data_IF_016280021125
#
_entry.id   IF_016280021125
#
_cell.length_a   1.000
_cell.length_b   1.000
_cell.length_c   1.000
_cell.angle_alpha   90.00
_cell.angle_beta   90.00
_cell.angle_gamma   90.00
#
_symmetry.space_group_name_H-M   'P 1'
#
loop_
_entity.id
_entity.type
_entity.pdbx_description
1 polymer ?
#
# COMPACT_ATOMS: atom_id res chain seq x y z
N UNK A 1 26.29 26.51 -14.29
CA UNK A 1 25.03 25.71 -14.00
C UNK A 1 25.18 24.65 -13.19
N UNK A 2 24.47 25.14 -12.12
CA UNK A 2 24.26 23.64 -11.28
C UNK A 2 23.00 22.90 -11.53
N UNK A 3 23.02 21.73 -11.52
CA UNK A 3 21.58 21.26 -12.21
C UNK A 3 20.92 20.17 -10.82
N UNK A 4 20.30 21.10 -10.56
CA UNK A 4 18.92 21.07 -9.58
C UNK A 4 18.40 19.48 -9.73
N UNK A 5 19.39 19.07 -8.60
CA UNK A 5 18.97 16.98 -9.02
C UNK A 5 18.05 17.02 -7.74
N UNK A 6 16.12 17.68 -8.84
CA UNK A 6 15.27 17.06 -8.09
C UNK A 6 15.37 15.02 -7.95
N UNK A 7 14.69 15.12 -6.39
CA UNK A 7 14.44 14.05 -6.12
C UNK A 7 12.98 13.84 -5.98
N UNK A 8 12.45 12.78 -7.21
CA UNK A 8 10.72 12.57 -7.53
C UNK A 8 10.79 10.94 -6.36
N UNK A 9 9.52 11.05 -5.42
CA UNK A 9 9.27 9.82 -4.55
C UNK A 9 8.45 9.34 -5.66
N UNK A 10 8.95 7.82 -6.00
CA UNK A 10 7.59 6.94 -6.21
C UNK A 10 7.51 5.80 -5.57
N UNK A 11 6.39 5.84 -4.83
CA UNK A 11 6.10 4.72 -4.36
C UNK A 11 6.53 3.14 -5.14
N UNK A 12 7.05 2.39 -3.84
CA UNK A 12 7.55 1.31 -4.61
C UNK A 12 6.71 0.02 -3.99
N UNK A 13 6.60 -1.04 -4.33
CA UNK A 13 5.77 -1.97 -3.85
C UNK A 13 6.51 -2.91 -2.44
N UNK A 14 6.21 -2.94 -1.71
CA UNK A 14 7.10 -3.59 -0.31
C UNK A 14 6.84 -5.38 -0.26
N UNK A 15 5.87 -5.72 -1.25
CA UNK A 15 6.01 -6.97 -1.71
C UNK A 15 7.39 -7.39 -1.69
N UNK A 16 7.96 -8.71 -1.13
CA UNK A 16 9.23 -8.98 -1.64
C UNK A 16 9.12 -9.46 -2.51
N UNK A 17 10.27 -9.44 -3.60
CA UNK A 17 10.07 -9.86 -4.56
C UNK A 17 9.74 -8.68 -6.00
N UNK A 18 8.81 -7.94 -5.50
CA UNK A 18 7.81 -7.42 -6.41
C UNK A 18 8.57 -6.12 -6.59
N UNK A 19 9.10 -5.36 -8.20
CA UNK A 19 9.55 -4.40 -8.29
C UNK A 19 8.77 -3.36 -9.56
N UNK A 20 7.47 -3.68 -9.31
CA UNK A 20 6.30 -2.73 -8.81
C UNK A 20 6.62 -1.11 -8.12
N UNK A 21 6.15 0.07 -9.59
CA UNK A 21 6.54 1.35 -8.72
C UNK A 21 5.15 2.22 -9.05
N UNK A 22 4.48 2.72 -8.58
CA UNK A 22 3.70 3.68 -8.40
C UNK A 22 4.03 4.45 -10.17
N UNK A 23 3.42 4.67 -10.76
CA UNK A 23 3.61 5.18 -12.19
C UNK A 23 3.23 6.47 -12.15
N UNK A 24 1.93 6.95 -11.14
CA UNK A 24 1.24 7.94 -10.40
C UNK A 24 0.40 8.28 -12.09
N UNK A 25 -0.55 9.29 -11.79
CA UNK A 25 -1.20 10.21 -12.93
C UNK A 25 0.24 11.09 -13.76
N UNK A 26 0.38 10.53 -15.39
CA UNK A 26 1.42 10.70 -16.36
C UNK A 26 2.01 12.42 -15.89
N UNK A 27 1.80 13.55 -14.97
CA UNK A 27 2.47 14.51 -15.17
C UNK A 27 2.41 15.03 -13.59
N UNK A 28 1.95 14.35 -12.46
CA UNK A 28 2.48 14.46 -10.84
C UNK A 28 3.81 14.12 -10.85
N UNK A 29 4.99 15.20 -10.92
CA UNK A 29 6.14 15.34 -9.49
C UNK A 29 5.41 15.03 -8.34
N UNK A 30 6.15 14.00 -7.91
CA UNK A 30 5.59 14.03 -6.26
C UNK A 30 6.72 14.56 -5.58
N UNK A 31 7.02 15.48 -4.82
CA UNK A 31 7.98 16.41 -4.04
C UNK A 31 8.16 16.13 -3.14
N UNK A 32 7.82 14.99 -2.16
CA UNK A 32 8.35 14.89 -1.16
C UNK A 32 7.14 13.13 -0.85
N UNK A 33 8.01 13.06 0.33
CA UNK A 33 6.98 10.96 0.74
C UNK A 33 5.86 11.28 1.00
N UNK A 34 5.05 12.55 1.65
CA UNK A 34 3.72 12.85 2.07
C UNK A 34 2.83 12.99 0.85
N UNK A 35 3.10 13.62 0.05
CA UNK A 35 1.91 14.16 -1.11
C UNK A 35 2.25 12.74 -1.68
N UNK A 36 3.16 11.79 -1.88
CA UNK A 36 3.48 9.88 -2.49
C UNK A 36 2.46 9.18 -1.71
N UNK A 37 2.39 9.29 -0.26
CA UNK A 37 1.84 8.43 0.40
C UNK A 37 0.18 9.21 0.09
N UNK A 38 -0.49 10.04 0.14
CA UNK A 38 -1.69 10.51 0.23
C UNK A 38 -1.88 10.20 -1.65
N UNK A 39 -1.39 10.61 -2.23
CA UNK A 39 -1.52 9.99 -3.57
C UNK A 39 -2.00 8.43 -3.84
N UNK A 40 -1.60 7.65 -3.26
CA UNK A 40 -1.62 6.25 -3.57
C UNK A 40 -2.59 6.12 -2.65
N UNK A 41 -2.78 6.34 -1.20
CA UNK A 41 -3.71 5.96 -0.62
C UNK A 41 -5.20 6.67 -1.41
N UNK A 42 -5.18 7.60 -2.00
CA UNK A 42 -6.14 7.62 -2.98
C UNK A 42 -6.45 7.09 -4.13
N UNK A 43 -5.17 6.36 -4.67
CA UNK A 43 -5.53 5.48 -6.09
C UNK A 43 -6.36 4.75 -6.41
N UNK A 44 -6.87 4.27 -5.35
CA UNK A 44 -8.08 2.94 -5.34
C UNK A 44 -7.14 2.14 -5.93
N UNK A 45 -6.32 1.57 -6.50
CA UNK A 45 -5.61 0.41 -6.65
C UNK A 45 -4.80 -0.24 -5.93
N UNK A 46 -4.32 0.34 -5.55
CA UNK A 46 -3.32 0.04 -4.53
C UNK A 46 -3.45 0.11 -3.16
N UNK A 47 -2.87 -0.99 -2.31
CA UNK A 47 -3.37 -0.71 -0.92
C UNK A 47 -1.97 -0.02 -0.33
N UNK A 48 -2.34 0.44 0.89
CA UNK A 48 -1.86 1.98 1.54
C UNK A 48 -2.56 1.46 2.88
N UNK A 49 -1.15 0.45 3.45
CA UNK A 49 -1.54 0.27 4.98
C UNK A 49 -0.16 0.72 5.77
N UNK A 50 -0.49 0.81 7.11
CA UNK A 50 0.55 1.14 8.16
C UNK A 50 1.00 0.23 9.30
N UNK A 51 2.57 0.10 9.34
CA UNK A 51 2.98 -1.37 10.11
C UNK A 51 2.94 -0.32 11.42
N UNK A 52 3.86 -1.21 12.59
CA UNK A 52 3.40 -1.09 13.56
C UNK A 52 4.16 0.02 14.27
N UNK A 53 5.12 0.65 13.25
CA UNK A 53 5.74 1.75 13.31
C UNK A 53 5.15 3.13 12.87
N UNK A 54 4.01 2.86 12.59
CA UNK A 54 3.25 4.02 11.78
C UNK A 54 3.89 4.24 10.33
N UNK A 55 4.37 3.58 9.43
CA UNK A 55 5.38 3.78 8.54
C UNK A 55 4.09 3.15 7.14
N UNK A 56 3.58 4.01 6.01
CA UNK A 56 3.12 3.62 4.94
C UNK A 56 3.93 2.39 4.47
N UNK A 57 3.00 1.33 4.22
CA UNK A 57 4.16 0.13 3.43
C UNK A 57 2.42 -0.06 2.34
N UNK A 58 3.26 0.06 0.98
CA UNK A 58 2.70 0.08 -0.20
C UNK A 58 2.45 -1.64 -1.05
N UNK A 59 1.32 -1.67 -1.43
CA UNK A 59 1.22 -3.02 -2.21
C UNK A 59 0.42 -2.44 -3.80
N UNK A 60 0.99 -2.81 -4.76
CA UNK A 60 0.47 -2.80 -5.92
C UNK A 60 -0.56 -3.89 -6.63
N UNK A 61 -1.63 -3.63 -7.39
CA UNK A 61 -2.76 -4.21 -7.95
C UNK A 61 -2.57 -5.88 -8.54
N UNK A 62 -1.31 -6.00 -8.21
CA UNK A 62 -1.06 -7.39 -8.46
C UNK A 62 -1.36 -8.16 -7.22
N UNK A 63 -1.23 -7.66 -6.24
CA UNK A 63 -1.44 -8.35 -5.26
C UNK A 63 -2.80 -8.17 -4.18
N UNK A 64 -3.80 -7.46 -5.10
CA UNK A 64 -5.36 -7.34 -4.74
C UNK A 64 -5.74 -8.42 -5.04
N UNK A 65 -7.30 -8.67 -4.46
CA UNK A 65 -7.81 -9.48 -4.79
C UNK A 65 -8.79 -9.35 -5.63
N UNK A 66 -9.40 -7.69 -5.75
CA UNK A 66 -10.27 -7.09 -6.88
C UNK A 66 -11.24 -6.96 -5.81
N UNK A 67 -11.94 -7.19 -4.28
CA UNK A 67 -12.77 -6.44 -3.56
C UNK A 67 -11.99 -5.39 -2.52
N UNK A 68 -12.63 -4.82 -2.12
CA UNK A 68 -12.19 -3.79 -0.96
C UNK A 68 -12.73 -4.08 0.73
N UNK A 69 -11.80 -3.24 1.28
CA UNK A 69 -12.07 -3.92 2.64
C UNK A 69 -13.43 -2.98 2.88
N UNK A 70 -14.24 -3.52 3.89
CA UNK A 70 -15.95 -2.92 4.75
C UNK A 70 -15.58 -3.51 5.91
N UNK A 71 -16.34 -2.56 6.97
CA UNK A 71 -16.48 -2.63 8.39
C UNK A 71 -17.46 -3.99 8.20
N UNK A 72 -18.59 -3.30 7.47
CA UNK A 72 -20.10 -4.10 8.11
C UNK A 72 -20.37 -5.36 6.98
N UNK A 73 -19.90 -5.73 6.47
CA UNK A 73 -19.42 -7.29 5.85
C UNK A 73 -18.11 -8.12 5.87
N UNK A 74 -18.59 -8.97 6.44
CA UNK A 74 -17.82 -9.88 6.69
C UNK A 74 -17.12 -10.87 5.31
N UNK A 75 -17.48 -10.61 4.39
CA UNK A 75 -16.92 -11.21 2.50
C UNK A 75 -16.70 -10.06 2.05
N UNK A 76 -16.05 -8.58 2.97
CA UNK A 76 -15.24 -7.62 2.51
C UNK A 76 -13.91 -7.42 3.53
N UNK A 77 -13.98 -8.80 4.50
CA UNK A 77 -12.87 -8.69 5.34
C UNK A 77 -11.50 -9.45 4.59
N UNK A 78 -10.04 -9.19 4.91
CA UNK A 78 -9.82 -9.94 4.48
C UNK A 78 -9.20 -11.20 5.44
N UNK A 79 -9.03 -12.57 4.68
CA UNK A 79 -9.34 -13.61 5.09
C UNK A 79 -8.22 -14.66 6.33
N UNK A 80 -7.05 -13.70 6.60
CA UNK A 80 -6.29 -13.25 7.47
C UNK A 80 -7.15 -12.84 8.73
N UNK A 81 -7.32 -12.74 10.12
CA UNK A 81 -7.84 -11.92 11.00
C UNK A 81 -7.14 -11.10 11.42
N UNK A 82 -5.64 -10.96 11.89
CA UNK A 82 -4.53 -10.07 11.83
C UNK A 82 -4.37 -9.36 11.09
N UNK A 83 -4.63 -9.66 9.99
CA UNK A 83 -5.19 -8.14 8.52
C UNK A 83 -5.53 -7.32 9.12
N UNK A 84 -6.97 -7.95 9.66
CA UNK A 84 -8.18 -6.99 10.11
C UNK A 84 -8.18 -5.49 10.70
N UNK A 85 -6.92 -5.60 11.97
CA UNK A 85 -6.53 -4.68 12.50
C UNK A 85 -5.71 -3.63 11.69
N UNK A 86 -5.12 -3.79 10.68
CA UNK A 86 -4.39 -2.78 9.69
C UNK A 86 -5.35 -1.78 8.97
N UNK A 87 -6.37 -2.79 8.62
CA UNK A 87 -7.58 -2.22 7.50
C UNK A 87 -8.39 -1.60 8.61
N UNK A 88 -8.94 -1.72 9.49
CA UNK A 88 -9.55 -0.85 10.36
C UNK A 88 -8.71 0.52 10.68
N UNK A 89 -7.35 0.96 11.03
CA UNK A 89 -6.65 2.23 11.20
C UNK A 89 -6.34 2.65 10.14
N UNK A 90 -7.03 2.33 8.86
CA UNK A 90 -6.71 3.09 7.70
C UNK A 90 -8.62 4.00 7.99
N UNK A 91 -8.29 5.31 7.25
CA UNK A 91 -9.81 5.63 7.07
C UNK A 91 -10.50 5.33 5.89
N UNK A 92 -9.36 5.34 5.13
CA UNK A 92 -10.01 4.80 3.30
C UNK A 92 -9.64 3.55 2.82
N UNK A 93 -11.16 3.31 2.60
CA UNK A 93 -11.45 1.72 2.22
C UNK A 93 -10.05 1.22 0.90
N UNK A 94 -9.73 0.15 1.55
CA UNK A 94 -7.93 -0.11 1.06
C UNK A 94 -8.83 -1.14 -0.10
N UNK A 95 -7.85 -1.47 -0.95
CA UNK A 95 -8.38 -2.98 -1.87
C UNK A 95 -8.10 -4.12 -0.93
N UNK A 96 -8.78 -4.85 -0.50
CA UNK A 96 -8.48 -6.29 0.01
C UNK A 96 -7.01 -6.81 -0.66
N UNK A 97 -6.04 -7.61 -0.33
CA UNK A 97 -4.85 -8.78 -0.73
C UNK A 97 -5.74 -9.94 -1.94
N UNK A 98 -5.17 -10.67 -2.61
CA UNK A 98 -4.89 -11.49 -2.91
C UNK A 98 -4.99 -12.96 -1.69
N UNK A 99 -5.69 -13.80 -1.26
CA UNK A 99 -5.71 -14.90 0.04
C UNK A 99 -4.20 -15.43 -0.67
N UNK A 100 -3.25 -15.84 -1.60
CA UNK A 100 -2.27 -15.84 -1.73
C UNK A 100 -1.36 -15.00 -1.10
N UNK A 101 -1.46 -13.85 -1.12
CA UNK A 101 -0.60 -12.44 -0.84
C UNK A 101 -0.47 -12.23 0.69
N UNK A 102 -1.65 -12.47 1.36
CA UNK A 102 -2.29 -12.09 2.31
C UNK A 102 -1.13 -12.24 3.77
N UNK A 103 -0.61 -13.50 3.57
CA UNK A 103 0.58 -14.15 5.23
C UNK A 103 2.05 -13.11 4.82
N UNK A 104 2.31 -12.87 3.52
CA UNK A 104 3.20 -12.07 3.04
C UNK A 104 3.46 -10.69 3.51
N UNK A 105 2.32 -10.42 3.29
CA UNK A 105 1.66 -8.65 3.75
C UNK A 105 1.58 -8.46 5.02
N UNK A 106 1.31 -9.83 5.67
CA UNK A 106 1.26 -9.68 6.87
C UNK A 106 2.69 -9.68 7.49
N UNK A 107 3.51 -10.11 7.10
CA UNK A 107 4.68 -10.47 7.40
C UNK A 107 5.48 -9.39 7.29
N UNK A 108 5.68 -8.78 6.38
CA UNK A 108 6.15 -7.31 5.73
C UNK A 108 5.42 -6.24 6.61
N UNK A 109 4.13 -6.22 7.35
CA UNK A 109 3.47 -4.96 8.15
C UNK A 109 4.35 -5.13 9.70
N UNK A 110 4.58 -6.19 10.24
CA UNK A 110 5.00 -6.68 11.14
C UNK A 110 6.28 -6.73 11.06
N UNK A 111 7.05 -6.27 10.08
CA UNK A 111 8.58 -5.69 9.98
C UNK A 111 9.78 -7.08 9.81
N UNK A 112 8.66 -8.49 9.91
CA UNK A 112 9.92 -9.89 9.86
C UNK A 112 10.51 -10.04 8.53
N UNK A 113 10.08 -9.68 6.79
CA UNK A 113 10.46 -9.24 6.33
C UNK A 113 11.64 -8.29 6.40
N UNK A 114 12.95 -9.01 6.19
CA UNK A 114 14.17 -8.27 6.00
C UNK A 114 15.26 -8.97 5.08
#
# INVERSE_FOLDING_TARGET
MSFDTHVFVRPKCDYPGCRARWDGVEYDWIYDEFDATEEVEESEDWICLYDDDERPRFFCPQHTGGSYFGEDDPECHPSNAELLDYYRDVSTSQPLPAPECEDTILAVLKGETQ
#
